data_IF_601527421931
#
_entry.id   IF_601527421931
#
_cell.length_a   1.000
_cell.length_b   1.000
_cell.length_c   1.000
_cell.angle_alpha   90.00
_cell.angle_beta   90.00
_cell.angle_gamma   90.00
#
_symmetry.space_group_name_H-M   'P 1'
#
loop_
_entity.id
_entity.type
_entity.pdbx_description
1 polymer ?
#
# COMPACT_ATOMS: atom_id res chain seq x y z
N UNK A 1 27.67 6.45 -18.06
CA UNK A 1 26.51 6.54 -17.92
C UNK A 1 25.33 5.61 -16.88
N UNK A 2 25.93 5.96 -15.46
CA UNK A 2 25.85 5.00 -14.11
C UNK A 2 24.90 5.75 -13.32
N UNK A 3 24.57 6.93 -13.40
CA UNK A 3 24.36 8.04 -11.92
C UNK A 3 22.24 8.33 -12.36
N UNK A 4 21.50 8.00 -13.20
CA UNK A 4 20.52 8.32 -14.17
C UNK A 4 19.55 7.67 -12.79
N UNK A 5 19.70 6.20 -12.81
CA UNK A 5 18.47 5.10 -12.19
C UNK A 5 18.52 4.91 -10.77
N UNK A 6 19.76 5.69 -10.34
CA UNK A 6 20.09 5.77 -8.44
C UNK A 6 18.78 5.76 -8.17
N UNK A 7 18.34 7.13 -7.80
CA UNK A 7 16.99 7.20 -7.26
C UNK A 7 15.73 6.60 -7.48
N UNK A 8 15.59 6.26 -8.52
CA UNK A 8 14.21 5.43 -9.12
C UNK A 8 14.33 4.14 -8.73
N UNK A 9 15.81 3.12 -8.68
CA UNK A 9 15.60 2.02 -7.79
C UNK A 9 15.45 1.86 -6.21
N UNK A 10 16.19 2.98 -5.77
CA UNK A 10 15.54 3.19 -4.28
C UNK A 10 14.27 3.27 -3.80
N UNK A 11 13.15 4.60 -4.69
CA UNK A 11 12.05 4.67 -4.42
C UNK A 11 11.49 3.31 -4.49
N UNK A 12 11.86 2.53 -5.54
CA UNK A 12 11.62 0.68 -5.90
C UNK A 12 11.58 0.10 -5.03
N UNK A 13 12.86 0.29 -4.51
CA UNK A 13 13.05 -0.76 -3.38
C UNK A 13 12.43 -0.45 -1.80
N UNK A 14 12.46 0.73 -1.36
CA UNK A 14 11.37 1.08 -0.38
C UNK A 14 10.11 1.47 -0.43
N UNK A 15 9.41 0.98 -1.37
CA UNK A 15 8.37 0.84 -1.79
C UNK A 15 7.69 -0.97 -2.19
N UNK A 16 8.59 -1.45 -2.61
CA UNK A 16 8.40 -2.97 -2.45
C UNK A 16 8.87 -3.28 -0.96
N UNK A 17 9.69 -2.90 0.12
CA UNK A 17 9.78 -2.97 1.34
C UNK A 17 8.62 -2.82 1.92
N UNK A 18 8.05 -1.98 1.74
CA UNK A 18 6.75 -1.43 2.72
C UNK A 18 6.02 -2.39 2.52
N UNK A 19 5.47 -2.62 0.68
CA UNK A 19 4.46 -3.74 0.17
C UNK A 19 4.26 -4.52 1.11
N UNK A 20 5.65 -5.36 0.77
CA UNK A 20 5.79 -6.24 1.38
C UNK A 20 5.89 -6.76 2.67
N UNK A 21 5.15 -5.32 3.32
CA UNK A 21 4.77 -5.49 4.67
C UNK A 21 6.61 -5.80 5.92
N UNK A 22 7.29 -5.09 5.47
CA UNK A 22 8.11 -5.50 6.19
C UNK A 22 9.00 -3.99 6.86
N UNK A 23 7.78 -2.92 5.97
CA UNK A 23 8.60 -1.16 6.77
C UNK A 23 8.69 -1.26 8.13
N UNK A 24 7.74 -1.92 9.06
CA UNK A 24 8.10 -1.77 10.39
C UNK A 24 10.02 -1.85 10.81
N UNK A 25 10.38 -2.81 10.39
CA UNK A 25 11.74 -3.47 10.73
C UNK A 25 12.61 -2.77 10.47
N UNK A 26 12.69 -1.61 9.21
CA UNK A 26 13.34 -0.62 8.38
C UNK A 26 12.94 0.53 8.57
N UNK A 27 12.43 0.96 9.67
CA UNK A 27 11.91 2.06 9.57
C UNK A 27 12.94 3.23 9.65
N UNK A 28 14.17 2.91 9.96
CA UNK A 28 15.69 4.59 9.96
C UNK A 28 16.07 4.19 8.97
N UNK A 29 15.82 3.24 8.06
CA UNK A 29 16.67 3.01 6.52
C UNK A 29 15.62 3.68 6.02
N UNK A 30 14.31 3.66 5.55
CA UNK A 30 13.19 4.32 5.24
C UNK A 30 13.48 5.85 5.01
N UNK A 31 13.36 6.25 6.58
CA UNK A 31 13.46 7.85 6.68
C UNK A 31 14.86 8.92 6.28
N UNK A 32 15.51 8.08 6.64
CA UNK A 32 16.89 8.35 6.09
C UNK A 32 17.29 8.06 4.49
N UNK A 33 16.13 7.66 3.86
CA UNK A 33 16.03 7.36 2.17
C UNK A 33 15.25 8.22 1.54
N UNK A 34 13.62 8.66 2.34
CA UNK A 34 13.07 9.68 2.38
C UNK A 34 13.55 10.84 2.06
N UNK A 35 14.72 11.52 2.99
CA UNK A 35 15.53 12.69 3.48
C UNK A 35 16.20 12.77 1.83
N UNK A 36 17.06 11.81 1.59
CA UNK A 36 16.94 11.88 0.32
C UNK A 36 16.86 11.82 -1.38
N UNK A 37 15.08 10.95 -0.96
CA UNK A 37 14.39 11.20 -2.42
C UNK A 37 13.81 12.33 -2.04
N UNK A 38 13.21 13.18 -1.16
CA UNK A 38 12.87 14.27 -1.26
C UNK A 38 13.39 15.79 -2.04
N UNK A 39 14.77 15.34 -2.13
CA UNK A 39 16.09 16.45 -2.83
C UNK A 39 15.79 16.23 -4.50
N UNK A 40 15.27 15.29 -5.12
CA UNK A 40 15.69 14.38 -5.94
C UNK A 40 14.69 15.49 -7.34
N UNK A 41 15.04 16.33 -8.16
CA UNK A 41 14.46 16.48 -9.26
C UNK A 41 13.93 15.52 -10.21
N UNK A 42 12.80 15.09 -10.39
CA UNK A 42 12.04 13.95 -11.12
C UNK A 42 11.55 14.34 -12.23
N UNK A 43 12.36 14.22 -13.74
CA UNK A 43 11.31 14.94 -14.99
C UNK A 43 10.98 13.47 -16.07
N UNK A 44 9.68 13.94 -16.58
CA UNK A 44 9.44 13.49 -17.29
C UNK A 44 9.17 12.17 -17.45
N UNK A 45 9.55 11.14 -16.65
CA UNK A 45 8.73 9.94 -16.42
C UNK A 45 7.33 9.91 -15.16
N UNK A 46 6.50 9.15 -15.77
CA UNK A 46 5.18 9.46 -15.23
C UNK A 46 5.09 8.54 -13.54
N UNK A 47 5.88 6.90 -13.93
CA UNK A 47 5.88 6.37 -13.18
C UNK A 47 6.63 6.86 -11.90
N UNK A 48 8.01 7.20 -12.17
CA UNK A 48 8.93 8.09 -11.23
C UNK A 48 8.22 8.94 -10.59
N UNK A 49 7.76 10.29 -11.50
CA UNK A 49 7.03 11.06 -10.64
C UNK A 49 5.88 10.86 -9.41
N UNK A 50 4.94 9.90 -10.08
CA UNK A 50 4.03 8.88 -9.38
C UNK A 50 4.28 8.24 -7.59
N UNK A 51 5.32 7.54 -8.24
CA UNK A 51 5.46 6.67 -7.07
C UNK A 51 6.53 7.65 -6.18
N UNK A 52 7.41 8.73 -6.56
CA UNK A 52 7.60 9.48 -5.39
C UNK A 52 6.97 10.72 -4.79
N UNK A 53 5.86 11.01 -5.45
CA UNK A 53 4.67 11.74 -4.82
C UNK A 53 4.05 10.91 -3.98
N UNK A 54 3.51 9.41 -4.24
CA UNK A 54 3.29 8.79 -3.15
C UNK A 54 3.65 8.28 -1.77
N UNK A 55 5.60 7.97 -2.32
CA UNK A 55 6.39 7.63 -0.89
C UNK A 55 6.25 9.17 0.19
N UNK A 56 6.35 10.45 -0.91
CA UNK A 56 6.82 11.60 0.00
C UNK A 56 5.46 11.47 0.90
N UNK A 57 4.10 11.85 0.57
CA UNK A 57 2.84 12.23 0.84
C UNK A 57 2.36 11.05 2.16
N UNK A 58 2.92 9.66 1.44
CA UNK A 58 2.81 8.82 3.03
C UNK A 58 3.86 9.01 4.33
N UNK A 59 4.71 9.74 3.74
CA UNK A 59 5.72 9.83 4.77
C UNK A 59 5.56 10.98 5.51
N UNK A 60 4.50 12.03 5.34
CA UNK A 60 3.88 13.69 5.30
C UNK A 60 4.85 14.61 5.50
N UNK A 61 5.59 14.48 3.92
CA UNK A 61 6.12 15.63 3.41
C UNK A 61 5.65 16.35 2.39
N UNK A 62 5.62 18.00 2.41
CA UNK A 62 4.38 18.28 1.57
C UNK A 62 4.45 18.61 0.35
N UNK A 63 3.85 17.67 -0.55
CA UNK A 63 4.61 17.35 -1.94
C UNK A 63 3.22 17.79 -2.90
N UNK A 64 3.33 19.30 -3.75
CA UNK A 64 2.18 19.44 -3.95
C UNK A 64 1.74 18.73 -5.35
N UNK A 65 0.13 18.94 -5.41
CA UNK A 65 -0.13 18.03 -6.34
C UNK A 65 0.03 18.66 -8.14
N UNK A 66 0.29 19.89 -8.23
CA UNK A 66 0.57 20.77 -9.50
C UNK A 66 1.56 20.23 -10.20
N UNK A 67 2.91 19.92 -9.31
CA UNK A 67 3.55 18.65 -10.46
C UNK A 67 3.30 17.65 -11.31
N UNK A 68 1.52 16.97 -11.18
CA UNK A 68 1.32 16.22 -12.28
C UNK A 68 0.94 16.97 -13.47
N UNK A 69 0.61 18.42 -13.44
CA UNK A 69 0.03 18.93 -14.54
C UNK A 69 1.56 19.04 -15.90
N UNK A 70 2.12 18.60 -15.95
CA UNK A 70 3.34 18.43 -16.39
C UNK A 70 2.71 17.20 -17.43
N UNK A 71 2.00 16.35 -16.85
CA UNK A 71 1.65 15.19 -18.07
C UNK A 71 0.03 15.52 -18.31
N UNK A 72 -0.48 16.54 -17.72
CA UNK A 72 -1.65 16.84 -17.97
C UNK A 72 -1.52 17.79 -19.72
N UNK A 73 -2.50 18.31 -20.07
CA UNK A 73 -3.11 19.39 -21.42
C UNK A 73 -3.39 20.50 -20.45
N UNK A 74 -3.40 21.89 -21.30
CA UNK A 74 -3.93 23.16 -21.11
C UNK A 74 -5.29 23.13 -20.38
N UNK A 75 -6.52 21.75 -20.07
CA UNK A 75 -7.31 22.10 -19.48
C UNK A 75 -7.53 20.96 -18.55
N UNK A 76 -5.78 20.68 -17.85
CA UNK A 76 -6.13 20.07 -16.59
C UNK A 76 -6.69 18.32 -17.03
N UNK A 77 -6.17 17.98 -18.05
CA UNK A 77 -6.78 16.84 -18.55
C UNK A 77 -5.38 16.13 -19.00
N UNK A 78 -5.35 14.78 -18.28
CA UNK A 78 -3.81 14.08 -18.50
C UNK A 78 -4.05 13.51 -19.99
N UNK A 79 -2.94 13.61 -20.55
CA UNK A 79 -2.28 12.96 -22.21
C UNK A 79 -2.34 11.82 -22.04
N UNK A 80 -3.49 11.57 -23.56
CA UNK A 80 -4.04 10.44 -24.13
C UNK A 80 -2.62 9.65 -24.49
N UNK A 81 -1.34 9.57 -24.85
CA UNK A 81 -0.23 9.37 -25.00
C UNK A 81 -0.19 8.45 -23.38
N UNK A 82 -0.26 8.61 -22.48
CA UNK A 82 0.37 8.39 -21.28
C UNK A 82 -0.84 7.41 -21.25
N UNK A 83 -1.86 6.26 -22.15
CA UNK A 83 -2.61 5.15 -21.39
C UNK A 83 -1.85 4.06 -22.34
N UNK A 84 -1.09 4.19 -22.87
CA UNK A 84 0.31 2.91 -22.92
C UNK A 84 1.04 2.54 -21.66
N UNK A 85 1.52 3.51 -20.68
CA UNK A 85 2.40 3.14 -19.84
C UNK A 85 1.57 2.44 -18.64
N UNK A 86 1.49 1.29 -18.68
CA UNK A 86 0.34 0.18 -17.55
C UNK A 86 1.11 0.83 -16.42
N UNK A 87 2.70 0.47 -16.05
CA UNK A 87 3.11 0.97 -15.02
C UNK A 87 3.20 2.20 -14.14
N UNK A 88 2.98 3.45 -15.38
CA UNK A 88 3.08 4.87 -15.14
C UNK A 88 1.37 5.23 -14.77
N UNK A 89 0.62 4.49 -15.26
CA UNK A 89 -1.00 4.42 -14.63
C UNK A 89 -1.36 3.78 -13.52
N UNK A 90 -0.61 2.76 -13.22
CA UNK A 90 -0.85 2.19 -11.95
C UNK A 90 -0.30 2.71 -10.42
N UNK A 91 1.20 3.54 -11.32
CA UNK A 91 1.56 4.29 -10.00
C UNK A 91 1.07 5.63 -9.55
N UNK A 92 0.58 6.54 -10.58
CA UNK A 92 -0.84 7.50 -11.09
C UNK A 92 -1.75 7.07 -9.92
N UNK A 93 -2.73 6.06 -10.25
CA UNK A 93 -3.73 5.83 -9.64
C UNK A 93 -3.55 5.64 -7.92
N UNK A 94 -2.29 4.83 -7.92
CA UNK A 94 -1.72 4.52 -6.05
C UNK A 94 -2.03 6.12 -5.56
N UNK A 95 -1.13 7.05 -6.14
CA UNK A 95 -0.63 8.27 -5.85
C UNK A 95 -1.76 9.22 -5.77
N UNK A 96 -2.57 9.16 -6.82
CA UNK A 96 -3.96 10.13 -6.49
C UNK A 96 -5.02 9.57 -5.60
N UNK A 97 -5.15 8.34 -5.10
CA UNK A 97 -5.74 8.53 -3.61
C UNK A 97 -5.23 8.76 -2.50
N UNK A 98 -4.14 9.92 -2.59
CA UNK A 98 -3.19 10.80 -1.31
C UNK A 98 -3.66 11.99 -1.53
N UNK A 99 -4.90 12.39 -2.20
CA UNK A 99 -5.20 13.54 -2.58
C UNK A 99 -5.43 14.24 -1.78
N UNK A 100 -5.42 15.35 -1.28
CA UNK A 100 -6.41 16.46 -0.54
C UNK A 100 -8.01 17.35 -1.18
N UNK A 101 -8.64 17.44 -0.11
CA UNK A 101 -10.06 18.19 -0.59
C UNK A 101 -9.39 19.69 -1.77
N UNK A 102 -9.69 19.88 -2.82
CA UNK A 102 -8.83 21.42 -3.61
C UNK A 102 -8.56 20.96 -4.62
N UNK A 103 -7.31 19.26 -4.63
CA UNK A 103 -6.44 18.80 -5.92
C UNK A 103 -7.28 18.25 -6.71
N UNK A 104 -7.72 18.96 -7.57
CA UNK A 104 -8.71 19.02 -8.85
C UNK A 104 -8.21 17.60 -10.03
N UNK A 105 -6.81 17.89 -9.43
CA UNK A 105 -6.07 17.21 -11.04
C UNK A 105 -5.86 16.08 -10.41
N UNK A 106 -6.06 15.14 -8.94
CA UNK A 106 -6.21 13.99 -8.80
C UNK A 106 -7.29 13.50 -8.82
N UNK A 107 -8.33 14.09 -9.16
CA UNK A 107 -9.59 13.56 -8.64
C UNK A 107 -9.78 13.21 -10.40
N UNK A 108 -9.32 13.96 -11.75
CA UNK A 108 -9.00 13.67 -12.63
C UNK A 108 -8.33 12.42 -13.08
N UNK A 109 -7.11 12.65 -12.14
CA UNK A 109 -5.69 11.48 -12.45
C UNK A 109 -6.49 9.77 -11.89
N UNK A 110 -7.68 9.80 -11.26
CA UNK A 110 -8.24 8.74 -10.98
C UNK A 110 -9.28 8.51 -11.62
N UNK A 111 -9.72 9.51 -12.30
CA UNK A 111 -10.99 9.14 -13.03
C UNK A 111 -10.50 8.63 -14.82
N UNK A 112 -9.34 9.27 -15.06
CA UNK A 112 -7.91 8.98 -16.52
C UNK A 112 -7.58 7.54 -16.32
N UNK A 113 -7.31 7.10 -15.35
CA UNK A 113 -6.34 5.94 -14.94
C UNK A 113 -7.82 4.62 -14.73
N UNK A 114 -8.56 5.03 -14.16
CA UNK A 114 -9.75 4.29 -13.85
C UNK A 114 -10.32 3.72 -15.44
N UNK A 115 -10.26 4.76 -16.35
CA UNK A 115 -10.61 4.11 -17.55
C UNK A 115 -9.57 3.25 -18.58
N UNK A 116 -8.32 3.72 -18.02
CA UNK A 116 -6.95 2.94 -19.37
C UNK A 116 -6.70 1.55 -18.44
N UNK A 117 -6.61 2.01 -17.07
CA UNK A 117 -5.97 0.49 -16.39
C UNK A 117 -6.84 -1.12 -16.79
N UNK A 118 -8.02 -0.63 -17.02
CA UNK A 118 -8.95 -1.93 -17.23
C UNK A 118 -8.52 -2.57 -18.42
N UNK A 119 -8.54 -1.66 -19.51
CA UNK A 119 -7.91 -1.83 -20.42
C UNK A 119 -6.96 -2.40 -21.27
N UNK A 120 -5.81 -1.72 -20.55
CA UNK A 120 -4.44 -2.19 -20.71
C UNK A 120 -3.87 -3.61 -19.85
N UNK A 121 -4.57 -3.88 -19.01
CA UNK A 121 -4.26 -5.05 -18.17
C UNK A 121 -4.34 -6.11 -18.95
N UNK A 122 -4.47 -6.48 -20.21
CA UNK A 122 -4.96 -7.60 -20.62
C UNK A 122 -4.18 -7.51 -22.54
N UNK A 123 -3.31 -6.72 -22.17
CA UNK A 123 -2.19 -6.45 -23.27
C UNK A 123 -1.10 -7.33 -23.08
N UNK A 124 -0.58 -8.26 -24.31
CA UNK A 124 0.50 -9.40 -23.96
C UNK A 124 1.62 -8.84 -23.78
N UNK A 125 2.28 -7.36 -24.30
CA UNK A 125 3.03 -6.21 -23.35
C UNK A 125 2.84 -6.03 -21.86
N UNK A 126 2.16 -6.02 -20.95
CA UNK A 126 2.32 -6.27 -19.62
C UNK A 126 3.00 -7.69 -18.87
N UNK A 127 3.15 -7.68 -18.19
CA UNK A 127 4.05 -8.89 -17.13
C UNK A 127 2.90 -9.33 -16.40
N UNK A 128 2.66 -10.71 -15.89
CA UNK A 128 1.94 -11.09 -15.40
C UNK A 128 1.88 -10.77 -13.95
N UNK A 129 3.15 -10.22 -13.51
CA UNK A 129 3.03 -9.97 -12.35
C UNK A 129 1.97 -8.43 -12.16
N UNK A 130 2.60 -7.83 -13.13
CA UNK A 130 1.96 -5.85 -13.48
C UNK A 130 0.69 -6.49 -13.66
N UNK A 131 -0.03 -6.80 -14.48
CA UNK A 131 -1.35 -7.37 -14.85
C UNK A 131 -2.25 -7.73 -13.64
N UNK A 132 -1.38 -8.44 -12.59
CA UNK A 132 -2.37 -8.45 -11.04
C UNK A 132 -1.88 -7.58 -10.21
N UNK A 133 -1.31 -6.92 -9.94
CA UNK A 133 -1.30 -5.62 -9.40
C UNK A 133 -1.83 -4.37 -10.05
N UNK A 134 -2.34 -4.43 -11.10
CA UNK A 134 -3.51 -3.57 -11.75
C UNK A 134 -4.74 -3.91 -11.31
N UNK A 135 -5.31 -5.04 -11.21
CA UNK A 135 -6.52 -5.89 -10.76
C UNK A 135 -6.41 -5.92 -9.07
N UNK A 136 -5.63 -5.92 -8.47
CA UNK A 136 -5.52 -5.62 -7.14
C UNK A 136 -5.64 -4.12 -6.67
N UNK A 137 -5.28 -3.29 -7.25
CA UNK A 137 -5.36 -2.01 -7.42
C UNK A 137 -6.49 -1.23 -7.92
N UNK A 138 -7.35 -2.04 -8.84
CA UNK A 138 -8.58 -1.04 -9.08
C UNK A 138 -9.79 -1.73 -8.04
N UNK A 139 -9.68 -3.14 -7.38
CA UNK A 139 -10.53 -4.01 -6.37
C UNK A 139 -9.96 -2.75 -5.07
N UNK A 140 -9.14 -2.29 -4.94
CA UNK A 140 -9.00 -1.67 -3.46
C UNK A 140 -7.00 -1.00 -3.75
N UNK A 141 -6.97 0.18 -3.61
CA UNK A 141 -6.15 1.27 -3.89
C UNK A 141 -5.67 0.95 -2.32
N UNK A 142 -3.92 1.30 -2.28
CA UNK A 142 -3.07 1.11 -1.46
C UNK A 142 -3.61 1.49 -0.27
N UNK A 143 -3.67 2.91 0.02
CA UNK A 143 -3.94 3.49 0.45
C UNK A 143 -5.79 3.42 1.66
N UNK A 144 -6.00 2.57 1.05
CA UNK A 144 -7.69 2.02 1.24
C UNK A 144 -7.40 1.04 1.86
N UNK A 145 -6.48 -0.09 1.83
CA UNK A 145 -6.27 -1.39 2.07
C UNK A 145 -5.69 -1.43 3.55
N UNK A 146 -5.80 -2.32 4.62
CA UNK A 146 -4.86 -2.68 5.66
C UNK A 146 -3.74 -3.36 5.15
N UNK A 147 -2.77 -2.73 5.73
CA UNK A 147 -1.40 -2.85 5.19
C UNK A 147 -0.98 -4.47 5.48
N UNK A 148 -1.47 -5.14 6.24
CA UNK A 148 -1.43 -6.66 6.29
C UNK A 148 -2.18 -7.85 5.23
N UNK A 149 -3.15 -7.36 4.71
CA UNK A 149 -3.96 -7.83 3.77
C UNK A 149 -3.14 -7.53 2.70
N UNK A 150 -2.77 -6.44 2.30
CA UNK A 150 -2.07 -6.00 1.39
C UNK A 150 -0.88 -7.04 0.96
N UNK A 151 -0.19 -6.50 2.16
CA UNK A 151 1.16 -7.63 1.76
C UNK A 151 0.64 -9.05 1.84
N UNK A 152 -0.04 -9.56 2.38
CA UNK A 152 -0.24 -10.96 1.51
C UNK A 152 -0.24 -11.19 0.16
N UNK A 153 -1.38 -10.22 -0.47
CA UNK A 153 -1.92 -10.52 -1.94
C UNK A 153 -0.25 -9.88 -2.81
N UNK A 154 0.48 -9.08 -2.46
CA UNK A 154 1.57 -8.54 -2.84
C UNK A 154 2.81 -9.30 -2.61
N UNK A 155 3.11 -10.43 -1.84
CA UNK A 155 3.83 -11.15 -1.58
C UNK A 155 3.73 -12.22 -3.12
N UNK A 156 2.57 -12.38 -3.18
CA UNK A 156 2.06 -13.34 -4.40
C UNK A 156 2.35 -12.75 -5.64
N UNK A 157 2.31 -11.66 -5.55
CA UNK A 157 2.28 -10.66 -6.77
C UNK A 157 4.02 -10.50 -7.68
N UNK A 158 4.82 -10.39 -6.32
CA UNK A 158 6.08 -9.96 -6.25
C UNK A 158 6.93 -11.63 -6.70
N UNK A 159 6.35 -12.32 -6.15
CA UNK A 159 6.74 -13.62 -6.40
C UNK A 159 6.40 -13.95 -8.19
N UNK A 160 5.88 -13.78 -8.46
CA UNK A 160 5.52 -13.50 -9.95
C UNK A 160 6.79 -12.88 -10.69
N UNK A 161 6.94 -11.56 -10.43
CA UNK A 161 7.88 -10.37 -11.04
C UNK A 161 9.56 -11.30 -11.57
N UNK A 162 9.73 -10.40 -12.60
CA UNK A 162 10.92 -11.12 -13.48
C UNK A 162 11.86 -10.50 -12.67
N UNK A 163 12.35 -9.16 -12.41
CA UNK A 163 13.56 -8.68 -11.07
C UNK A 163 13.10 -8.36 -10.35
N UNK A 164 12.47 -9.55 -9.12
CA UNK A 164 12.35 -9.88 -7.88
C UNK A 164 13.72 -10.05 -7.09
N UNK A 165 13.79 -9.50 -6.17
CA UNK A 165 15.08 -9.86 -5.09
C UNK A 165 14.37 -10.94 -4.29
N UNK A 166 15.21 -12.57 -4.51
CA UNK A 166 14.60 -13.59 -3.74
C UNK A 166 14.73 -13.54 -1.95
N UNK A 167 16.28 -12.89 -1.88
CA UNK A 167 16.20 -12.72 -0.17
C UNK A 167 15.39 -12.01 0.14
N UNK A 168 14.69 -10.81 -0.27
CA UNK A 168 13.52 -10.19 0.12
C UNK A 168 12.08 -10.77 0.31
N UNK A 169 12.00 -11.69 -0.93
CA UNK A 169 10.63 -12.59 -1.01
C UNK A 169 10.97 -13.55 0.30
N UNK A 170 11.41 -14.20 0.80
CA UNK A 170 12.07 -15.54 1.62
C UNK A 170 12.11 -14.61 3.05
N UNK A 171 11.98 -13.65 2.92
CA UNK A 171 12.25 -12.66 4.44
C UNK A 171 10.95 -11.88 4.52
N UNK A 172 10.06 -11.83 3.56
CA UNK A 172 8.49 -11.44 3.40
C UNK A 172 7.87 -12.56 3.92
N UNK A 173 8.46 -13.79 3.21
CA UNK A 173 7.52 -14.56 3.83
C UNK A 173 7.45 -15.05 5.38
N UNK A 174 8.90 -15.47 5.53
CA UNK A 174 9.31 -15.54 7.14
C UNK A 174 8.68 -14.94 7.88
N UNK A 175 8.88 -13.06 7.72
CA UNK A 175 8.28 -12.69 9.04
C UNK A 175 6.21 -12.55 8.69
N UNK A 176 5.73 -13.01 7.19
CA UNK A 176 4.44 -13.12 7.31
C UNK A 176 3.93 -14.17 8.10
N UNK A 177 4.58 -15.31 8.24
CA UNK A 177 4.35 -16.17 8.84
C UNK A 177 4.33 -16.19 10.63
N UNK A 178 5.39 -15.74 10.42
CA UNK A 178 5.48 -15.15 12.34
C UNK A 178 4.55 -14.67 13.04
N UNK A 179 4.48 -13.36 11.95
CA UNK A 179 3.46 -12.10 12.77
C UNK A 179 2.06 -13.20 12.47
N UNK A 180 1.92 -13.76 12.00
CA UNK A 180 0.18 -14.62 11.57
C UNK A 180 0.02 -14.90 12.93
N UNK A 181 0.89 -15.96 13.42
CA UNK A 181 1.61 -16.99 14.23
C UNK A 181 0.99 -16.16 15.36
N UNK A 182 1.42 -14.90 15.81
CA UNK A 182 1.51 -14.13 16.54
C UNK A 182 0.10 -13.15 17.07
N UNK A 183 -0.85 -12.99 16.02
CA UNK A 183 -2.15 -12.65 15.26
C UNK A 183 -2.98 -13.71 16.08
N UNK A 184 -2.15 -15.25 16.00
CA UNK A 184 -3.33 -16.21 16.26
C UNK A 184 -3.73 -16.61 17.40
N UNK A 185 -2.42 -16.64 18.51
CA UNK A 185 -2.55 -16.26 19.54
C UNK A 185 -3.51 -14.87 20.34
N UNK A 186 -2.86 -13.97 19.86
CA UNK A 186 -3.73 -13.22 20.66
C UNK A 186 -5.15 -13.30 20.30
N UNK A 187 -5.63 -13.49 19.15
CA UNK A 187 -7.30 -14.12 18.70
C UNK A 187 -7.19 -15.10 19.79
N UNK A 188 -6.86 -16.49 19.69
CA UNK A 188 -6.88 -17.15 21.15
C UNK A 188 -7.08 -16.72 22.54
N UNK A 189 -6.18 -15.68 22.93
CA UNK A 189 -6.33 -15.15 24.53
C UNK A 189 -7.51 -14.59 23.95
N UNK A 190 -8.05 -13.55 23.70
CA UNK A 190 -8.81 -12.49 23.41
C UNK A 190 -10.12 -13.52 23.23
N UNK A 191 -10.31 -14.83 22.73
CA UNK A 191 -11.37 -15.94 22.19
C UNK A 191 -11.59 -16.55 24.02
N UNK A 192 -10.81 -16.68 24.71
CA UNK A 192 -10.63 -17.23 25.71
C UNK A 192 -11.38 -16.31 26.92
N UNK A 193 -10.87 -14.69 26.86
CA UNK A 193 -11.20 -13.80 27.94
C UNK A 193 -12.64 -13.82 27.68
N UNK A 194 -13.36 -13.69 26.40
CA UNK A 194 -14.22 -13.63 26.16
C UNK A 194 -15.54 -14.26 26.18
N UNK A 195 -15.17 -15.79 26.00
CA UNK A 195 -16.31 -17.13 26.64
C UNK A 195 -15.79 -16.85 28.51
N UNK A 196 -15.02 -16.31 29.79
CA UNK A 196 -14.79 -16.41 30.90
C UNK A 196 -15.74 -15.55 31.36
N UNK A 197 -15.96 -14.13 30.48
CA UNK A 197 -17.24 -13.43 30.52
C UNK A 197 -18.66 -13.41 30.46
N UNK A 198 -18.53 -14.61 29.64
CA UNK A 198 -20.14 -15.35 29.20
C UNK A 198 -21.10 -14.18 29.59
N UNK A 199 -20.76 -12.77 28.61
CA UNK A 199 -22.08 -12.24 28.12
C UNK A 199 -22.58 -12.26 27.26
N UNK A 200 -22.39 -13.11 26.58
CA UNK A 200 -23.63 -13.79 25.09
C UNK A 200 -25.06 -14.37 25.86
N UNK A 201 -24.51 -15.11 26.89
CA UNK A 201 -25.77 -15.60 27.46
C UNK A 201 -26.79 -14.79 28.34
N UNK A 202 -25.93 -13.81 28.92
CA UNK A 202 -26.84 -12.82 29.90
C UNK A 202 -27.37 -11.57 29.01
N UNK A 203 -26.89 -11.09 27.99
CA UNK A 203 -27.01 -10.19 27.00
C UNK A 203 -27.24 -10.59 25.72
N UNK A 204 -28.51 -11.50 25.94
CA UNK A 204 -29.39 -11.87 24.25
C UNK A 204 -29.52 -10.71 22.98
N UNK A 205 -29.60 -9.05 23.42
CA UNK A 205 -29.24 -8.14 22.12
C UNK A 205 -28.29 -7.96 21.79
N UNK A 206 -26.76 -8.55 22.42
CA UNK A 206 -25.55 -7.83 22.23
C UNK A 206 -25.14 -8.62 20.84
N UNK A 207 -24.61 -8.29 20.42
CA UNK A 207 -23.93 -8.86 18.75
C UNK A 207 -23.04 -10.02 19.26
N UNK A 208 -22.22 -10.69 19.20
CA UNK A 208 -21.35 -11.87 18.77
C UNK A 208 -20.17 -11.46 17.63
N UNK A 209 -19.22 -10.50 18.09
CA UNK A 209 -18.43 -9.65 17.14
C UNK A 209 -17.18 -9.78 17.42
N UNK A 210 -16.24 -10.85 18.13
CA UNK A 210 -15.15 -10.77 18.31
C UNK A 210 -14.13 -10.67 17.39
N UNK A 211 -14.60 -11.42 15.91
CA UNK A 211 -13.62 -11.13 15.38
C UNK A 211 -13.59 -9.59 14.69
N UNK A 212 -14.42 -9.26 14.58
CA UNK A 212 -14.51 -8.27 13.60
C UNK A 212 -13.87 -7.02 14.69
N UNK A 213 -14.36 -7.22 15.87
CA UNK A 213 -13.25 -6.00 16.78
C UNK A 213 -11.93 -6.17 16.82
N UNK A 214 -11.44 -7.81 16.73
CA UNK A 214 -9.76 -7.85 16.64
C UNK A 214 -9.67 -7.31 15.50
N UNK A 215 -10.48 -7.54 14.21
CA UNK A 215 -9.91 -7.11 12.82
C UNK A 215 -9.97 -5.53 12.73
N UNK A 216 -10.89 -4.46 13.60
CA UNK A 216 -10.40 -3.30 13.92
C UNK A 216 -9.49 -2.64 14.46
N UNK A 217 -8.95 -3.51 15.17
CA UNK A 217 -7.83 -3.78 16.26
C UNK A 217 -6.54 -3.75 15.70
N UNK A 218 -6.27 -4.79 14.37
CA UNK A 218 -4.96 -5.03 13.69
C UNK A 218 -5.06 -3.27 12.47
N UNK A 219 -5.98 -2.75 11.91
CA UNK A 219 -6.22 -1.60 11.41
C UNK A 219 -5.53 -0.42 12.15
N UNK A 220 -6.10 -0.58 13.40
CA UNK A 220 -5.23 0.94 14.39
C UNK A 220 -4.29 0.21 14.87
N UNK A 221 -3.25 -0.57 15.22
CA UNK A 221 -1.94 -1.10 15.21
C UNK A 221 -1.78 -2.42 14.39
N UNK A 222 -1.03 -1.79 13.49
CA UNK A 222 -0.44 -2.97 12.63
C UNK A 222 1.06 -3.21 12.85
N UNK A 223 1.53 -2.14 13.92
CA UNK A 223 2.84 -2.87 13.85
C UNK A 223 2.91 -4.40 15.00
N UNK A 224 3.42 -5.21 14.94
CA UNK A 224 3.68 -6.65 15.50
C UNK A 224 4.09 -6.31 16.95
N UNK A 225 4.74 -5.02 17.14
CA UNK A 225 5.62 -4.97 19.09
C UNK A 225 4.36 -4.28 19.41
N UNK A 226 3.01 -3.69 18.84
CA UNK A 226 1.30 -3.39 19.50
C UNK A 226 0.84 -4.39 19.96
N UNK A 227 1.57 -5.61 19.93
CA UNK A 227 0.25 -6.84 20.73
C UNK A 227 -0.59 -6.76 21.74
N UNK A 228 -0.12 -5.79 22.68
CA UNK A 228 -1.02 -5.47 24.29
C UNK A 228 -1.74 -4.49 23.23
N UNK A 229 -1.16 -3.08 23.00
CA UNK A 229 -2.61 -1.99 21.97
C UNK A 229 -3.89 -2.84 21.52
N UNK A 230 -3.00 -3.62 20.42
CA UNK A 230 -4.31 -5.10 20.32
C UNK A 230 -5.67 -5.42 20.77
N UNK A 231 -4.76 -6.34 21.76
CA UNK A 231 -5.45 -6.99 22.71
C UNK A 231 -6.66 -6.19 23.43
N UNK A 232 -5.97 -5.13 24.23
CA UNK A 232 -7.31 -3.99 25.01
C UNK A 232 -7.98 -3.44 23.86
N UNK A 233 -7.75 -2.47 22.49
CA UNK A 233 -8.42 -2.51 21.93
C UNK A 233 -9.81 -3.18 21.07
N UNK A 234 -9.20 -4.40 21.03
CA UNK A 234 -10.26 -5.30 20.50
C UNK A 234 -11.31 -6.02 21.95
N UNK A 235 -10.97 -5.78 23.21
CA UNK A 235 -11.85 -5.97 24.33
C UNK A 235 -12.10 -5.22 24.67
N UNK A 236 -11.99 -3.33 24.03
CA UNK A 236 -12.92 -2.43 24.59
C UNK A 236 -14.02 -1.64 23.62
N UNK A 237 -13.48 -2.30 22.27
CA UNK A 237 -14.64 -2.62 21.10
C UNK A 237 -15.50 -3.39 20.81
N UNK A 238 -15.83 -3.84 22.33
CA UNK A 238 -16.78 -4.67 22.71
C UNK A 238 -17.20 -4.37 23.61
#
# INVERSE_FOLDING_TARGET
MRHANEPLQKMILVDEVQRLGLGYDFVQEIDEAMKQINDVCIDNDLHAFALWFHLLRQWGYDTPSDGFKKFANEHDKFNESLSSDARGLLSLYEAAHLGLPGEDILDEAIAFTMCHLPLIKNNNKVSISLAMDIERALHMPLRKGLARLQARQYISIYEKAEQRNDVLLELAKLDYNRVQRMLQKEVKNISLWWKELALIEKLRFARDRLVECYYWALGACPDPHQSRSRIVYAKVGY
#
